data_IF_408103563027
#
_entry.id   IF_408103563027
#
_cell.length_a   1.000
_cell.length_b   1.000
_cell.length_c   1.000
_cell.angle_alpha   90.00
_cell.angle_beta   90.00
_cell.angle_gamma   90.00
#
_symmetry.space_group_name_H-M   'P 1'
#
loop_
_entity.id
_entity.type
_entity.pdbx_description
1 polymer ?
#
# COMPACT_ATOMS: atom_id res chain seq x y z
N UNK A 1 -4.60 -7.25 13.17
CA UNK A 1 -3.09 -6.78 13.17
C UNK A 1 -2.52 -8.20 13.40
N UNK A 2 -0.92 -7.97 12.87
CA UNK A 2 -0.22 -9.17 12.80
C UNK A 2 0.22 -8.81 14.56
N UNK A 3 0.36 -10.51 14.48
CA UNK A 3 1.03 -11.09 16.15
C UNK A 3 2.76 -11.34 15.81
N UNK A 4 3.15 -10.14 17.29
CA UNK A 4 4.94 -10.89 16.99
C UNK A 4 5.28 -11.96 18.19
N UNK A 5 4.28 -12.11 18.97
CA UNK A 5 4.37 -12.63 20.50
C UNK A 5 3.30 -13.01 20.32
N UNK A 6 3.25 -14.40 20.64
CA UNK A 6 2.28 -15.69 21.34
C UNK A 6 1.78 -15.12 22.71
N UNK A 7 0.43 -15.31 22.52
CA UNK A 7 0.04 -15.04 24.00
C UNK A 7 -0.74 -16.53 24.54
N UNK A 8 -1.35 -16.68 25.78
CA UNK A 8 -1.78 -17.89 26.71
C UNK A 8 -3.35 -17.44 26.04
N UNK A 9 -3.45 -18.85 25.62
CA UNK A 9 -5.32 -19.35 25.37
C UNK A 9 -6.00 -19.43 26.87
N UNK A 10 -7.18 -19.82 26.81
CA UNK A 10 -7.97 -19.62 27.40
C UNK A 10 -7.42 -20.74 28.67
N UNK A 11 -6.78 -21.66 28.69
CA UNK A 11 -6.35 -23.06 29.62
C UNK A 11 -5.33 -22.50 30.37
N UNK A 12 -4.46 -21.32 29.97
CA UNK A 12 -3.25 -20.87 30.54
C UNK A 12 -2.19 -21.46 30.04
N UNK A 13 -2.00 -22.62 29.61
CA UNK A 13 -0.99 -23.77 28.90
C UNK A 13 -0.17 -23.74 27.83
N UNK A 14 -1.69 -23.76 26.62
CA UNK A 14 -1.12 -23.63 25.02
C UNK A 14 -1.13 -22.10 25.04
N UNK A 15 -0.38 -22.18 24.01
CA UNK A 15 -0.60 -20.58 22.95
C UNK A 15 -1.93 -20.53 21.76
N UNK A 16 -1.91 -19.45 22.17
CA UNK A 16 -2.97 -18.80 20.40
C UNK A 16 -2.75 -19.79 19.47
N UNK A 17 -1.36 -19.36 19.26
CA UNK A 17 -0.92 -20.24 18.01
C UNK A 17 -0.88 -21.69 18.04
N UNK A 18 -0.42 -22.28 19.14
CA UNK A 18 -0.66 -23.74 19.28
C UNK A 18 -2.16 -24.29 19.00
N UNK A 19 -3.12 -23.60 19.70
CA UNK A 19 -4.64 -23.85 19.44
C UNK A 19 -5.08 -23.90 18.12
N UNK A 20 -4.25 -23.07 16.86
CA UNK A 20 -4.52 -22.78 15.32
C UNK A 20 -3.37 -23.73 15.09
N UNK A 21 -2.96 -23.85 15.28
CA UNK A 21 -1.61 -24.91 14.56
C UNK A 21 -2.76 -26.33 14.49
N UNK A 22 -2.84 -27.11 15.12
CA UNK A 22 -4.11 -28.04 15.75
C UNK A 22 -5.63 -28.27 14.83
N UNK A 23 -5.53 -26.64 14.08
CA UNK A 23 -6.83 -26.63 12.85
C UNK A 23 -6.38 -27.44 11.80
N UNK A 24 -7.13 -28.25 11.40
CA UNK A 24 -6.94 -28.57 9.82
C UNK A 24 -6.78 -27.23 8.88
N UNK A 25 -6.45 -27.32 7.67
CA UNK A 25 -6.75 -26.50 6.74
C UNK A 25 -7.58 -25.81 6.60
N UNK A 26 -8.25 -24.98 6.63
CA UNK A 26 -9.44 -24.34 6.47
C UNK A 26 -9.97 -23.64 4.75
N UNK A 27 -8.81 -23.52 3.97
CA UNK A 27 -8.82 -22.72 3.02
C UNK A 27 -7.48 -22.81 2.21
N UNK A 28 -7.55 -22.71 0.92
CA UNK A 28 -6.31 -22.06 0.21
C UNK A 28 -6.62 -20.49 -0.36
N UNK A 29 -5.56 -19.48 -0.44
CA UNK A 29 -5.73 -18.22 -1.18
C UNK A 29 -4.68 -17.61 -2.04
N UNK A 30 -4.99 -17.31 -2.80
CA UNK A 30 -3.64 -16.65 -3.68
C UNK A 30 -3.42 -14.95 -3.45
N UNK A 31 -2.14 -15.17 -3.12
CA UNK A 31 -1.43 -13.98 -3.05
C UNK A 31 -0.51 -13.44 -4.26
N UNK A 32 -0.55 -12.49 -4.74
CA UNK A 32 0.62 -11.58 -5.89
C UNK A 32 1.63 -11.41 -4.70
N UNK A 33 3.04 -12.19 -5.35
CA UNK A 33 3.91 -11.82 -4.14
C UNK A 33 5.14 -11.20 -5.45
N UNK A 34 6.21 -10.20 -5.22
CA UNK A 34 7.21 -9.59 -6.16
C UNK A 34 8.24 -9.64 -5.21
N UNK A 35 9.39 -10.34 -6.31
CA UNK A 35 10.88 -10.63 -6.15
C UNK A 35 11.56 -9.31 -5.90
N UNK A 36 12.92 -9.37 -5.53
CA UNK A 36 13.36 -8.03 -5.85
C UNK A 36 13.97 -8.10 -6.85
N UNK A 37 13.60 -8.11 -8.01
CA UNK A 37 13.78 -7.91 -9.39
C UNK A 37 12.74 -7.24 -9.85
N UNK A 38 11.48 -7.54 -8.99
CA UNK A 38 10.43 -7.09 -9.40
C UNK A 38 9.62 -7.35 -10.21
N UNK A 39 9.72 -8.73 -10.83
CA UNK A 39 8.52 -9.61 -11.48
C UNK A 39 7.94 -10.28 -10.60
N UNK A 40 6.53 -10.40 -11.22
CA UNK A 40 5.54 -10.68 -10.59
C UNK A 40 5.13 -12.39 -10.06
N UNK A 41 4.39 -12.86 -9.11
CA UNK A 41 4.76 -14.21 -9.08
C UNK A 41 3.61 -14.68 -7.76
N UNK A 42 2.52 -15.61 -7.74
CA UNK A 42 1.77 -16.28 -6.80
C UNK A 42 2.73 -17.15 -5.78
N UNK A 43 1.88 -16.70 -4.96
CA UNK A 43 2.04 -17.46 -3.61
C UNK A 43 0.66 -17.86 -3.39
N UNK A 44 0.44 -19.26 -3.11
CA UNK A 44 -0.71 -20.23 -2.75
C UNK A 44 -0.46 -20.57 -0.99
N UNK A 45 -1.54 -19.52 -0.03
CA UNK A 45 -1.35 -19.71 1.03
C UNK A 45 -2.51 -20.67 2.12
N UNK A 46 -1.88 -22.18 2.36
CA UNK A 46 -2.58 -22.18 3.42
C UNK A 46 -3.54 -21.75 4.48
N UNK A 47 -5.16 -21.34 4.61
CA UNK A 47 -5.45 -20.99 5.55
C UNK A 47 -6.08 -22.32 7.30
N UNK A 48 -5.70 -21.51 8.54
CA UNK A 48 -6.25 -21.99 9.43
C UNK A 48 -6.48 -20.89 10.36
N UNK A 49 -8.08 -21.29 10.58
CA UNK A 49 -8.41 -19.72 11.65
C UNK A 49 -8.88 -20.48 12.73
N UNK A 50 -9.34 -20.54 13.65
CA UNK A 50 -9.61 -20.58 15.01
C UNK A 50 -10.44 -18.94 15.78
N UNK A 51 -11.44 -19.20 16.82
CA UNK A 51 -12.09 -18.53 17.68
C UNK A 51 -11.34 -18.64 18.81
N UNK A 52 -10.01 -18.02 19.72
CA UNK A 52 -9.76 -18.26 21.08
C UNK A 52 -10.02 -17.30 22.16
N UNK A 53 -10.33 -17.34 23.26
CA UNK A 53 -9.99 -16.38 24.30
C UNK A 53 -8.46 -15.99 24.64
N UNK A 54 -7.60 -14.88 24.34
CA UNK A 54 -6.88 -14.19 24.47
C UNK A 54 -6.61 -13.81 25.90
N UNK A 55 -5.86 -14.14 26.82
CA UNK A 55 -5.69 -14.10 27.83
C UNK A 55 -4.80 -12.79 27.65
N UNK A 56 -5.10 -11.85 29.11
CA UNK A 56 -3.94 -10.49 29.15
C UNK A 56 -2.76 -10.99 29.72
N UNK A 57 -1.73 -10.19 29.42
CA UNK A 57 -0.03 -10.70 30.03
C UNK A 57 -0.36 -10.77 31.73
N UNK A 58 0.45 -11.46 32.26
CA UNK A 58 0.50 -12.17 33.27
C UNK A 58 0.27 -10.73 34.38
N UNK A 59 1.08 -9.89 34.46
CA UNK A 59 1.29 -8.48 35.23
C UNK A 59 -0.21 -7.63 34.98
N UNK A 60 -0.90 -7.85 33.71
CA UNK A 60 -2.05 -6.77 33.49
C UNK A 60 -3.19 -7.45 33.77
N UNK A 61 -2.92 -8.88 34.21
CA UNK A 61 -4.63 -9.73 34.37
C UNK A 61 -6.05 -9.14 35.73
N UNK A 62 -5.05 -8.30 36.16
CA UNK A 62 -5.95 -7.70 37.39
C UNK A 62 -6.56 -6.26 36.41
N UNK A 63 -6.39 -5.88 35.55
CA UNK A 63 -6.42 -4.46 34.60
C UNK A 63 -7.22 -4.93 33.51
N UNK A 64 -7.21 -5.56 32.82
CA UNK A 64 -8.12 -6.11 31.69
C UNK A 64 -8.35 -7.72 31.46
N UNK A 65 -9.95 -7.48 31.25
CA UNK A 65 -10.34 -9.08 31.09
C UNK A 65 -9.38 -9.43 29.74
N UNK A 66 -9.75 -10.75 29.56
CA UNK A 66 -9.81 -11.77 28.33
C UNK A 66 -10.71 -11.37 27.16
N UNK A 67 -10.27 -11.74 25.52
CA UNK A 67 -10.62 -11.09 24.72
C UNK A 67 -10.91 -12.13 23.85
N UNK A 68 -11.96 -12.47 23.53
CA UNK A 68 -12.35 -13.33 22.44
C UNK A 68 -12.14 -12.92 20.97
N UNK A 69 -10.95 -13.00 20.42
CA UNK A 69 -10.74 -12.90 19.25
C UNK A 69 -10.28 -14.06 18.41
N UNK A 70 -10.34 -13.54 16.88
CA UNK A 70 -10.08 -14.95 15.90
C UNK A 70 -8.40 -14.93 15.47
N UNK A 71 -7.64 -15.91 15.61
CA UNK A 71 -6.07 -16.04 15.12
C UNK A 71 -6.36 -16.79 13.77
N UNK A 72 -6.09 -16.06 12.59
CA UNK A 72 -5.43 -16.83 11.16
C UNK A 72 -4.29 -16.75 10.84
N UNK A 73 -4.34 -17.88 10.84
CA UNK A 73 -2.69 -18.20 10.29
C UNK A 73 -2.48 -18.43 8.39
N UNK A 74 -1.74 -17.67 7.93
CA UNK A 74 -1.33 -17.87 6.35
C UNK A 74 -0.59 -18.34 6.28
N UNK A 75 0.19 -19.62 5.74
CA UNK A 75 1.18 -19.67 5.46
C UNK A 75 1.20 -20.58 4.13
N UNK A 76 2.50 -20.27 3.28
CA UNK A 76 2.61 -20.54 1.81
C UNK A 76 3.08 -21.76 1.74
N UNK A 77 2.76 -22.61 0.80
CA UNK A 77 2.90 -23.92 0.82
C UNK A 77 3.66 -23.67 -0.20
N UNK A 78 5.16 -25.01 0.18
CA UNK A 78 6.13 -24.74 -0.88
C UNK A 78 7.17 -24.20 -0.18
N UNK A 79 8.20 -24.12 -0.42
CA UNK A 79 9.05 -23.24 -0.02
C UNK A 79 9.70 -22.43 -1.36
N UNK A 80 9.81 -21.20 -1.42
CA UNK A 80 10.23 -19.98 -2.51
C UNK A 80 11.45 -20.15 -2.36
N UNK A 81 12.21 -19.82 -3.46
CA UNK A 81 13.46 -20.46 -3.89
C UNK A 81 14.43 -18.90 -4.46
N UNK A 82 13.72 -17.68 -4.17
CA UNK A 82 14.10 -16.28 -4.29
C UNK A 82 14.10 -15.28 -3.20
N UNK A 83 12.51 -15.67 -1.93
CA UNK A 83 12.42 -14.66 -0.40
C UNK A 83 12.19 -15.90 0.32
N UNK A 84 12.04 -14.83 1.46
CA UNK A 84 11.48 -16.45 2.65
C UNK A 84 10.06 -16.55 2.26
N UNK A 85 9.36 -17.70 3.16
CA UNK A 85 8.09 -17.90 2.89
C UNK A 85 7.10 -17.19 3.34
N UNK A 86 5.92 -17.02 3.14
CA UNK A 86 5.01 -15.84 3.52
C UNK A 86 4.55 -17.07 5.04
N UNK A 87 4.51 -16.01 6.07
CA UNK A 87 4.22 -16.79 7.48
C UNK A 87 2.99 -15.52 7.97
N UNK A 88 2.25 -15.47 7.84
CA UNK A 88 1.12 -14.48 8.38
C UNK A 88 0.32 -15.26 9.85
N UNK A 89 0.69 -14.59 11.00
CA UNK A 89 -0.60 -14.73 12.12
C UNK A 89 -0.90 -13.37 12.36
N UNK A 90 -2.15 -13.42 12.23
CA UNK A 90 -3.31 -12.62 12.26
C UNK A 90 -4.40 -12.89 13.55
N UNK A 91 -4.19 -11.71 14.67
CA UNK A 91 -4.99 -11.73 15.26
C UNK A 91 -6.28 -10.71 14.82
N UNK A 92 -7.57 -10.62 14.37
CA UNK A 92 -8.69 -9.48 14.68
C UNK A 92 -9.69 -9.94 15.87
N UNK A 93 -10.48 -8.83 16.56
CA UNK A 93 -11.59 -9.26 17.00
C UNK A 93 -12.75 -8.85 16.05
N UNK A 94 -12.67 -8.68 14.70
CA UNK A 94 -13.70 -8.81 13.56
C UNK A 94 -13.94 -10.07 13.51
N UNK A 95 -15.29 -10.47 13.18
CA UNK A 95 -16.40 -12.08 13.23
C UNK A 95 -15.26 -12.38 11.88
N UNK A 96 -14.95 -13.91 11.92
CA UNK A 96 -14.45 -14.67 10.93
C UNK A 96 -15.09 -15.81 11.06
N UNK A 97 -16.60 -16.49 10.41
CA UNK A 97 -17.52 -17.18 10.39
C UNK A 97 -17.25 -18.23 9.09
N UNK A 98 -16.44 -17.70 7.88
CA UNK A 98 -16.44 -18.79 6.95
C UNK A 98 -14.69 -18.41 6.15
N UNK A 99 -14.56 -19.22 5.49
CA UNK A 99 -13.52 -19.06 4.75
C UNK A 99 -13.10 -18.13 3.71
N UNK A 100 -14.26 -17.48 3.52
CA UNK A 100 -14.44 -16.04 2.48
C UNK A 100 -14.09 -15.04 3.90
N UNK A 101 -14.67 -14.90 4.80
CA UNK A 101 -14.12 -13.91 6.17
C UNK A 101 -12.31 -14.16 5.96
N UNK A 102 -11.98 -15.06 6.44
CA UNK A 102 -10.68 -15.48 6.62
C UNK A 102 -9.42 -14.98 5.62
N UNK A 103 -10.06 -15.33 3.97
CA UNK A 103 -9.31 -14.42 3.14
C UNK A 103 -10.09 -13.03 3.24
N UNK A 104 -11.15 -12.51 3.83
CA UNK A 104 -11.10 -10.99 3.42
C UNK A 104 -10.16 -10.04 4.16
N UNK A 105 -10.12 -10.63 5.37
CA UNK A 105 -8.86 -10.24 6.52
C UNK A 105 -7.72 -10.13 6.36
N UNK A 106 -7.27 -11.16 5.20
CA UNK A 106 -5.37 -11.82 4.57
C UNK A 106 -5.86 -10.55 3.71
N UNK A 107 -6.79 -10.16 2.80
CA UNK A 107 -6.55 -9.15 1.38
C UNK A 107 -6.72 -7.98 2.10
N UNK A 108 -6.66 -7.40 3.54
CA UNK A 108 -6.80 -5.90 4.09
C UNK A 108 -5.41 -5.76 4.92
N UNK A 109 -4.89 -7.15 5.09
CA UNK A 109 -3.51 -6.77 5.82
C UNK A 109 -3.13 -7.18 4.61
N UNK A 110 -2.88 -7.67 3.30
CA UNK A 110 -2.04 -7.27 1.95
C UNK A 110 -1.97 -6.28 1.60
N UNK A 111 -2.71 -4.97 1.91
CA UNK A 111 -2.77 -3.63 1.96
C UNK A 111 -1.56 -3.28 2.65
N UNK A 112 -1.57 -3.69 3.87
CA UNK A 112 -0.42 -2.80 4.98
C UNK A 112 0.46 -2.09 4.36
N UNK A 113 1.31 -2.78 3.25
CA UNK A 113 2.73 -2.19 2.58
C UNK A 113 2.01 -0.97 2.15
N UNK A 114 1.13 -0.27 1.73
CA UNK A 114 0.33 1.40 1.57
C UNK A 114 1.22 2.39 1.98
N UNK A 115 1.20 1.96 3.84
CA UNK A 115 0.91 2.87 4.73
C UNK A 115 2.99 3.10 4.68
N UNK A 116 3.95 2.30 4.26
CA UNK A 116 5.25 2.51 3.94
C UNK A 116 5.40 3.04 2.70
N UNK A 117 4.66 3.13 1.84
CA UNK A 117 4.89 3.52 0.34
C UNK A 117 4.28 5.66 0.92
N UNK A 118 3.36 5.24 1.25
CA UNK A 118 2.88 7.10 2.01
C UNK A 118 4.34 7.19 2.74
N UNK A 119 4.90 6.77 3.71
CA UNK A 119 5.86 7.50 4.52
C UNK A 119 7.35 7.26 3.70
N UNK A 120 7.46 6.20 2.41
CA UNK A 120 8.43 6.92 1.99
C UNK A 120 8.33 7.77 0.84
N UNK A 121 7.23 8.31 0.48
CA UNK A 121 6.92 9.33 0.05
C UNK A 121 7.25 10.68 0.87
N UNK A 122 6.66 10.71 2.08
CA UNK A 122 7.01 11.42 2.84
C UNK A 122 8.48 11.89 3.36
N UNK A 123 8.92 10.81 2.98
CA UNK A 123 10.51 10.71 4.10
C UNK A 123 11.37 11.19 2.77
N UNK A 124 11.79 10.53 1.33
CA UNK A 124 12.37 10.33 0.35
C UNK A 124 12.00 11.40 -0.75
N UNK A 125 10.22 11.63 -0.75
CA UNK A 125 10.23 12.34 -1.92
C UNK A 125 10.08 13.82 -0.93
N UNK A 126 9.38 14.50 0.01
CA UNK A 126 9.36 15.42 0.17
C UNK A 126 10.72 16.19 1.42
N UNK A 127 11.27 14.96 1.22
CA UNK A 127 12.45 15.07 1.99
C UNK A 127 12.16 15.40 3.50
N UNK A 128 11.21 15.33 4.36
CA UNK A 128 10.73 16.01 5.73
C UNK A 128 12.55 15.61 6.46
N UNK A 129 12.94 14.82 6.68
CA UNK A 129 13.84 14.55 7.62
C UNK A 129 14.91 15.12 7.13
N UNK A 130 15.25 16.13 5.82
CA UNK A 130 16.13 17.37 5.19
C UNK A 130 15.92 18.45 5.85
N UNK A 131 14.90 18.57 6.41
CA UNK A 131 14.57 19.77 7.09
C UNK A 131 15.36 20.36 8.28
N UNK A 132 15.52 21.30 8.24
CA UNK A 132 16.34 22.38 8.88
C UNK A 132 15.77 23.55 9.91
N UNK A 133 14.60 23.36 9.95
CA UNK A 133 13.63 24.25 10.73
C UNK A 133 13.99 23.84 12.20
N UNK A 134 14.06 24.97 13.08
CA UNK A 134 14.83 24.80 14.31
C UNK A 134 14.03 25.10 15.26
N UNK A 135 12.49 25.34 14.84
CA UNK A 135 11.64 25.23 16.51
C UNK A 135 10.48 23.89 15.82
N UNK A 136 10.31 23.04 17.01
CA UNK A 136 9.30 22.10 16.86
C UNK A 136 8.09 22.54 15.98
N UNK A 137 7.73 23.31 16.69
CA UNK A 137 5.79 24.01 16.12
C UNK A 137 6.27 24.34 14.25
N UNK A 138 7.74 24.85 14.06
CA UNK A 138 7.84 25.17 12.56
C UNK A 138 7.79 23.96 11.90
N UNK A 139 8.58 22.78 12.32
CA UNK A 139 9.00 21.63 11.88
C UNK A 139 7.22 20.86 11.82
N UNK A 140 6.52 20.40 12.73
CA UNK A 140 5.25 20.54 12.99
C UNK A 140 4.48 20.78 11.56
N UNK A 141 4.22 22.25 11.03
CA UNK A 141 3.82 22.88 9.92
C UNK A 141 4.34 22.75 9.31
N UNK A 142 4.91 22.43 9.08
CA UNK A 142 5.95 21.64 7.47
C UNK A 142 5.49 20.60 6.90
N UNK A 143 5.86 19.41 8.16
CA UNK A 143 5.40 18.03 8.94
C UNK A 143 3.95 17.87 7.63
N UNK A 144 3.03 18.82 8.39
CA UNK A 144 1.16 18.97 8.24
C UNK A 144 1.31 18.71 6.41
N UNK A 145 1.92 20.39 5.92
CA UNK A 145 1.77 19.87 4.43
C UNK A 145 2.77 19.00 3.73
N UNK A 146 3.59 18.47 3.99
CA UNK A 146 3.79 17.28 3.39
C UNK A 146 3.14 16.29 3.43
N UNK A 147 2.20 15.94 4.78
CA UNK A 147 1.22 15.04 4.58
C UNK A 147 0.18 15.46 3.91
N UNK A 148 -0.44 16.40 3.80
CA UNK A 148 -0.93 16.25 2.40
C UNK A 148 -0.83 16.09 1.19
N UNK A 149 0.60 16.71 0.87
CA UNK A 149 1.09 16.43 -0.33
C UNK A 149 1.69 14.91 -0.94
N UNK A 150 1.66 13.92 0.09
CA UNK A 150 2.43 12.77 0.26
C UNK A 150 0.80 11.75 -0.07
N UNK A 151 0.10 12.31 0.74
CA UNK A 151 -1.42 11.60 0.94
C UNK A 151 -1.90 11.39 -0.58
N UNK A 152 -1.86 12.97 -1.70
CA UNK A 152 -2.15 13.17 -2.72
C UNK A 152 -1.57 12.50 -3.96
N UNK A 153 -0.04 12.33 -3.49
CA UNK A 153 1.01 11.69 -4.18
C UNK A 153 0.59 9.82 -4.47
N UNK A 154 0.47 10.05 -3.09
CA UNK A 154 -0.07 8.68 -2.69
C UNK A 154 -1.37 7.87 -3.60
N UNK A 155 -2.08 8.99 -3.89
CA UNK A 155 -4.03 8.69 -3.77
C UNK A 155 -3.64 8.60 -5.77
N UNK A 156 -2.76 9.43 -6.21
CA UNK A 156 -2.50 9.44 -7.66
C UNK A 156 -1.85 8.09 -8.04
N UNK A 157 -0.81 7.29 -7.32
CA UNK A 157 -0.25 6.27 -7.46
C UNK A 157 -0.99 5.10 -7.19
N UNK A 158 -1.97 4.97 -6.37
CA UNK A 158 -2.82 3.96 -6.39
C UNK A 158 -4.58 4.03 -7.18
N UNK A 159 -4.61 5.30 -7.57
CA UNK A 159 -6.19 5.75 -8.16
C UNK A 159 -5.68 4.89 -9.75
N UNK A 160 -4.65 5.07 -10.35
CA UNK A 160 -4.30 4.42 -11.44
C UNK A 160 -3.99 3.01 -11.55
N UNK A 161 -3.92 2.33 -10.07
CA UNK A 161 -4.11 0.84 -10.07
C UNK A 161 -5.39 0.52 -10.18
N UNK A 162 -6.07 1.06 -9.31
CA UNK A 162 -7.51 0.57 -8.79
C UNK A 162 -8.36 0.78 -10.05
N UNK A 163 -8.81 2.15 -10.75
CA UNK A 163 -9.42 2.61 -11.33
C UNK A 163 -8.60 3.41 -13.02
N UNK A 164 -7.99 2.01 -13.73
CA UNK A 164 -7.28 2.57 -14.71
C UNK A 164 -8.01 3.74 -16.10
N UNK A 165 -9.31 2.81 -15.87
CA UNK A 165 -10.37 3.47 -17.01
C UNK A 165 -11.25 4.70 -16.70
N UNK A 166 -11.49 5.33 -15.32
CA UNK A 166 -11.63 6.30 -14.84
C UNK A 166 -11.68 7.54 -15.95
N UNK A 167 -12.70 8.36 -15.96
CA UNK A 167 -11.88 9.92 -16.49
C UNK A 167 -10.38 10.50 -15.70
N UNK A 168 -10.00 10.91 -16.53
CA UNK A 168 -8.69 12.10 -16.01
C UNK A 168 -8.98 12.78 -15.07
N UNK A 169 -10.02 13.33 -15.38
CA UNK A 169 -10.52 14.75 -14.34
C UNK A 169 -11.05 14.73 -13.20
N UNK A 170 -11.18 12.69 -12.76
CA UNK A 170 -11.11 12.34 -11.36
C UNK A 170 -9.67 12.87 -10.41
N UNK A 171 -8.23 13.19 -11.03
CA UNK A 171 -6.99 12.95 -10.50
C UNK A 171 -6.71 14.27 -11.49
N UNK A 172 -7.26 14.71 -12.44
CA UNK A 172 -6.23 15.94 -12.56
C UNK A 172 -7.09 17.03 -13.35
N UNK A 173 -7.01 18.54 -13.23
CA UNK A 173 -7.92 19.41 -13.84
C UNK A 173 -7.99 19.11 -15.43
N UNK A 174 -8.88 19.58 -15.94
CA UNK A 174 -8.78 19.63 -17.56
C UNK A 174 -7.48 20.15 -18.28
N UNK A 175 -7.45 21.60 -17.75
CA UNK A 175 -5.95 22.24 -17.98
C UNK A 175 -4.65 21.50 -17.74
N UNK A 176 -4.80 20.61 -16.56
CA UNK A 176 -3.62 19.67 -16.38
C UNK A 176 -3.30 18.63 -17.62
N UNK A 177 -4.67 18.06 -17.85
CA UNK A 177 -4.97 16.83 -18.55
C UNK A 177 -4.34 17.54 -20.31
N UNK A 178 -4.63 19.14 -20.68
CA UNK A 178 -4.49 19.24 -22.26
C UNK A 178 -3.01 19.78 -22.19
N UNK A 179 -2.43 20.41 -20.79
CA UNK A 179 -0.91 20.96 -20.86
C UNK A 179 -0.13 19.71 -21.09
N UNK A 180 -0.69 18.21 -20.35
CA UNK A 180 0.15 17.11 -20.64
C UNK A 180 0.32 16.68 -21.66
N UNK A 181 -1.07 16.52 -22.77
CA UNK A 181 -1.02 16.13 -24.13
C UNK A 181 -0.40 17.11 -24.99
N UNK A 182 -0.43 18.44 -24.56
CA UNK A 182 0.98 18.98 -24.89
C UNK A 182 2.59 18.83 -25.02
N UNK A 183 2.37 19.00 -24.03
CA UNK A 183 4.14 18.86 -23.67
C UNK A 183 4.84 17.22 -24.11
N UNK A 184 3.65 16.43 -23.74
CA UNK A 184 3.96 15.15 -23.44
C UNK A 184 3.83 14.25 -24.76
N UNK A 185 4.95 14.16 -25.33
CA UNK A 185 4.40 13.03 -27.03
C UNK A 185 4.03 11.85 -26.85
N UNK A 186 2.94 11.68 -27.41
CA UNK A 186 2.42 10.14 -27.46
C UNK A 186 3.18 9.41 -27.67
N UNK A 187 3.52 8.03 -26.89
CA UNK A 187 3.78 6.97 -27.20
C UNK A 187 2.72 5.59 -26.95
N UNK A 188 3.48 4.47 -27.92
CA UNK A 188 2.75 3.17 -27.51
C UNK A 188 2.11 2.82 -26.97
N UNK A 189 2.80 3.03 -25.42
CA UNK A 189 1.93 2.77 -24.40
C UNK A 189 1.00 3.62 -23.97
N UNK A 190 1.11 4.86 -23.78
CA UNK A 190 -0.22 5.98 -23.48
C UNK A 190 -1.56 5.99 -24.88
N UNK A 191 -1.19 5.27 -26.38
CA UNK A 191 -2.09 5.45 -27.25
C UNK A 191 -2.52 4.11 -26.84
N UNK A 192 -2.37 3.31 -26.33
CA UNK A 192 -3.38 2.04 -26.03
C UNK A 192 -3.85 1.84 -24.35
N UNK A 193 -3.33 2.75 -23.29
CA UNK A 193 -3.59 3.07 -22.44
C UNK A 193 -4.92 3.91 -21.88
N UNK A 194 -5.74 2.94 -21.17
CA UNK A 194 -7.07 3.69 -20.37
C UNK A 194 -7.43 5.29 -19.94
N UNK A 195 -8.06 5.68 -20.03
CA UNK A 195 -8.18 7.37 -19.73
C UNK A 195 -7.39 8.00 -18.50
N UNK A 196 -7.78 7.21 -17.46
CA UNK A 196 -6.95 7.95 -16.14
C UNK A 196 -5.13 7.28 -16.58
N UNK A 197 -5.13 6.39 -17.10
CA UNK A 197 -3.77 5.58 -16.58
C UNK A 197 -2.95 6.28 -17.66
N UNK A 198 -3.50 6.85 -18.92
CA UNK A 198 -2.51 7.62 -19.96
C UNK A 198 -2.05 8.93 -19.56
N UNK A 199 -3.21 9.74 -18.94
CA UNK A 199 -2.79 11.37 -18.21
C UNK A 199 -1.60 11.06 -17.36
N UNK A 200 -1.88 9.85 -15.92
CA UNK A 200 -0.93 9.44 -15.10
C UNK A 200 0.29 8.81 -15.81
N UNK A 201 0.46 8.46 -17.14
CA UNK A 201 1.93 7.86 -17.35
C UNK A 201 2.14 9.33 -18.10
N UNK A 202 1.92 9.99 -18.91
CA UNK A 202 2.20 11.49 -18.85
C UNK A 202 2.76 12.03 -18.13
N UNK A 203 2.26 12.34 -16.93
CA UNK A 203 2.50 12.97 -15.46
C UNK A 203 4.39 12.15 -15.47
N UNK A 204 4.08 10.79 -15.39
CA UNK A 204 5.27 9.69 -15.07
C UNK A 204 6.23 10.42 -15.74
N UNK A 205 5.87 10.20 -17.11
CA UNK A 205 6.88 10.38 -18.12
C UNK A 205 7.42 12.45 -18.09
N UNK A 206 7.12 12.73 -17.33
CA UNK A 206 7.32 14.49 -17.06
C UNK A 206 8.71 14.29 -15.71
N UNK A 207 8.36 12.98 -14.71
CA UNK A 207 9.06 13.01 -13.78
C UNK A 207 10.38 12.08 -14.38
N UNK A 208 10.63 11.65 -15.34
CA UNK A 208 11.78 10.69 -16.04
C UNK A 208 11.06 9.42 -16.06
N UNK A 209 9.82 9.10 -16.22
CA UNK A 209 9.52 7.58 -16.36
C UNK A 209 9.04 7.44 -18.09
N UNK A 210 10.15 6.01 -18.64
CA UNK A 210 10.56 5.83 -20.00
C UNK A 210 9.15 5.43 -20.92
N UNK A 211 8.30 4.63 -19.99
CA UNK A 211 7.14 4.26 -20.61
C UNK A 211 7.31 3.24 -21.51
N UNK A 212 8.61 2.36 -21.72
CA UNK A 212 8.81 1.21 -22.19
C UNK A 212 7.21 0.05 -22.36
N UNK A 213 7.17 -0.81 -23.25
CA UNK A 213 6.22 -1.71 -23.05
C UNK A 213 6.27 -2.77 -21.76
N UNK A 214 7.36 -2.95 -21.12
CA UNK A 214 7.61 -3.95 -20.43
C UNK A 214 8.24 -3.11 -18.61
N UNK A 215 7.91 -1.49 -18.75
CA UNK A 215 8.11 -0.95 -17.50
C UNK A 215 6.58 -1.62 -16.88
N UNK A 216 7.43 -1.16 -15.66
CA UNK A 216 5.94 -1.90 -14.18
C UNK A 216 5.58 -0.58 -14.60
N UNK A 217 4.20 -0.33 -13.63
CA UNK A 217 3.16 0.55 -13.78
C UNK A 217 3.94 1.72 -13.09
N UNK A 218 3.97 2.94 -13.38
CA UNK A 218 4.24 4.67 -12.44
C UNK A 218 4.48 4.06 -10.89
N UNK A 219 6.04 4.57 -10.00
CA UNK A 219 5.89 4.15 -8.79
C UNK A 219 6.10 5.91 -8.21
N UNK A 220 5.49 5.57 -7.23
CA UNK A 220 5.45 7.31 -6.16
C UNK A 220 6.42 7.92 -6.37
N UNK A 221 7.56 7.67 -6.68
CA UNK A 221 8.72 8.74 -7.39
C UNK A 221 8.55 9.29 -8.62
N UNK A 222 8.42 9.06 -9.64
CA UNK A 222 7.89 9.23 -10.89
C UNK A 222 6.32 10.36 -10.82
N UNK A 223 5.80 9.58 -9.83
CA UNK A 223 4.37 10.65 -9.95
C UNK A 223 5.04 11.79 -9.52
N UNK A 224 5.79 12.05 -8.30
CA UNK A 224 5.66 13.38 -7.60
C UNK A 224 6.36 14.04 -8.26
N UNK A 225 7.93 13.81 -8.67
CA UNK A 225 8.65 14.45 -9.91
C UNK A 225 7.52 15.13 -11.13
N UNK A 226 7.07 14.19 -11.99
CA UNK A 226 5.74 14.38 -12.67
C UNK A 226 5.12 15.87 -12.10
N UNK A 227 4.58 15.70 -10.93
CA UNK A 227 3.80 16.80 -10.56
C UNK A 227 3.99 18.35 -10.34
N UNK A 228 5.39 18.19 -9.98
CA UNK A 228 6.33 19.17 -9.50
C UNK A 228 6.63 19.78 -10.72
N UNK A 229 6.77 18.92 -11.93
CA UNK A 229 7.21 19.81 -12.93
C UNK A 229 6.13 19.98 -14.14
N UNK A 230 4.92 19.83 -13.89
CA UNK A 230 3.91 19.72 -14.49
C UNK A 230 3.17 21.51 -13.86
N UNK A 231 3.69 22.04 -12.56
CA UNK A 231 3.11 23.07 -11.81
C UNK A 231 3.98 23.83 -12.38
N UNK A 232 5.17 23.62 -12.51
CA UNK A 232 6.25 24.52 -13.09
C UNK A 232 5.99 24.88 -14.49
N UNK A 233 5.47 23.91 -14.69
CA UNK A 233 5.06 24.15 -16.79
C UNK A 233 3.87 25.07 -16.78
N UNK A 234 2.75 24.68 -15.99
CA UNK A 234 1.65 25.56 -15.91
C UNK A 234 1.78 27.12 -15.27
N UNK A 235 2.65 27.11 -14.76
CA UNK A 235 3.06 28.55 -14.18
C UNK A 235 3.55 29.63 -15.22
N UNK A 236 4.15 28.99 -16.06
CA UNK A 236 4.66 29.27 -16.96
C UNK A 236 3.73 29.50 -18.02
N UNK A 237 3.12 28.78 -18.66
CA UNK A 237 2.18 28.72 -19.63
C UNK A 237 1.00 29.74 -18.82
N UNK A 238 0.55 30.10 -17.41
CA UNK A 238 -0.08 31.25 -17.06
C UNK A 238 0.36 32.58 -17.58
N UNK A 239 1.77 32.67 -17.12
CA UNK A 239 2.23 33.63 -17.36
C UNK A 239 2.43 34.30 -18.50
N UNK A 240 2.62 33.15 -20.00
CA UNK A 240 2.45 33.57 -21.26
C UNK A 240 1.20 34.25 -21.73
N UNK A 241 -0.08 33.45 -21.20
CA UNK A 241 -1.44 33.76 -21.65
C UNK A 241 -2.22 35.43 -20.83
N UNK A 242 -1.19 35.82 -20.16
CA UNK A 242 -1.89 37.07 -19.18
C UNK A 242 -0.61 38.27 -20.24
N UNK A 243 0.28 38.19 -20.89
CA UNK A 243 0.91 38.88 -21.59
C UNK A 243 0.88 39.09 -22.87
#
# INVERSE_FOLDING_TARGET
MRTCQDRLAADGEHTMSDEVSAVQVKGLHRVETRDAKGHSSHALLEIKYSQVTALPPIGKRSRYPALQVTVIHATERGEPTDRKPIKWKLITDLPVRSRRDAIEKLDWYAMRWKIETFQKILKSGCKAQESRLRSADRLANLISVFCILSCRIFWLTMINRYAPDAPSQVALTLAEVELLDQVVKETARTAHAPPLSRSLIKLAQLGGYLARVSDPPPGDTVIWRGLRRLVDIQLGFELAKCG
#
